data_IF_791259461270
#
_entry.id   IF_791259461270
#
_cell.length_a   1.000
_cell.length_b   1.000
_cell.length_c   1.000
_cell.angle_alpha   90.00
_cell.angle_beta   90.00
_cell.angle_gamma   90.00
#
_symmetry.space_group_name_H-M   'P 1'
#
loop_
_entity.id
_entity.type
_entity.pdbx_description
1 polymer ?
#
# COMPACT_ATOMS: atom_id res chain seq x y z
N UNK A 1 -8.17 -27.40 -3.91
CA UNK A 1 -7.26 -27.01 -2.84
C UNK A 1 -8.26 -26.86 -1.74
N UNK A 2 -7.61 -27.60 -0.41
CA UNK A 2 -8.47 -28.14 0.66
C UNK A 2 -7.60 -26.85 1.92
N UNK A 3 -7.05 -25.71 1.50
CA UNK A 3 -6.57 -25.04 2.46
C UNK A 3 -7.24 -24.21 3.09
N UNK A 4 -7.08 -23.54 4.33
CA UNK A 4 -7.87 -22.75 5.19
C UNK A 4 -7.59 -21.35 4.00
N UNK A 5 -8.97 -20.76 4.07
CA UNK A 5 -9.37 -19.10 3.43
C UNK A 5 -8.08 -18.52 3.79
N UNK A 6 -7.95 -18.20 4.71
CA UNK A 6 -6.50 -16.94 5.19
C UNK A 6 -5.56 -17.00 4.34
N UNK A 7 -5.32 -18.55 3.82
CA UNK A 7 -3.62 -18.92 2.70
C UNK A 7 -3.90 -18.90 1.65
N UNK A 8 -5.21 -18.79 1.02
CA UNK A 8 -5.68 -18.86 0.11
C UNK A 8 -5.31 -17.35 -0.62
N UNK A 9 -5.85 -16.23 0.18
CA UNK A 9 -6.09 -14.98 0.44
C UNK A 9 -4.31 -14.64 0.23
N UNK A 10 -3.82 -15.06 1.22
CA UNK A 10 -2.62 -14.27 1.54
C UNK A 10 -1.88 -14.71 0.10
N UNK A 11 -1.99 -16.12 -0.19
CA UNK A 11 -1.44 -16.29 -1.38
C UNK A 11 -1.86 -15.06 -2.56
N UNK A 12 -2.01 -13.60 -2.91
CA UNK A 12 -2.13 -12.94 -3.57
C UNK A 12 -1.26 -11.91 -3.66
N UNK A 13 -0.39 -11.88 -2.18
CA UNK A 13 0.58 -11.37 -2.02
C UNK A 13 1.72 -12.12 -1.29
N UNK A 14 2.20 -13.75 -1.79
CA UNK A 14 2.97 -14.72 -1.45
C UNK A 14 4.48 -14.45 -2.12
N UNK A 15 4.14 -13.80 -3.32
CA UNK A 15 4.98 -13.46 -4.37
C UNK A 15 5.23 -12.28 -4.47
N UNK A 16 6.40 -11.97 -4.99
CA UNK A 16 6.75 -10.70 -5.69
C UNK A 16 5.84 -9.39 -6.22
N UNK A 17 5.63 -10.37 -7.32
CA UNK A 17 4.29 -9.33 -8.24
C UNK A 17 2.96 -9.32 -7.92
N UNK A 18 2.73 -10.46 -6.75
CA UNK A 18 1.59 -10.28 -6.16
C UNK A 18 1.68 -9.06 -4.82
N UNK A 19 3.13 -8.85 -3.82
CA UNK A 19 2.81 -7.54 -2.95
C UNK A 19 3.30 -6.76 -3.91
N UNK A 20 3.14 -6.12 -5.78
CA UNK A 20 3.38 -5.18 -5.41
C UNK A 20 1.70 -4.48 -6.02
N UNK A 21 1.28 -5.50 -6.26
CA UNK A 21 -0.43 -5.12 -6.66
C UNK A 21 -0.96 -5.13 -5.31
N UNK A 22 -0.79 -5.25 -4.01
CA UNK A 22 -0.72 -5.19 -2.89
C UNK A 22 -0.69 -3.81 -2.08
N UNK A 23 0.96 -3.52 -2.78
CA UNK A 23 1.48 -1.89 -3.03
C UNK A 23 0.32 -0.64 -3.44
N UNK A 24 -0.02 -1.27 -4.69
CA UNK A 24 -0.98 -0.09 -5.47
C UNK A 24 -2.22 -0.25 -5.10
N UNK A 25 -3.03 -1.05 -4.64
CA UNK A 25 -4.01 -0.97 -4.06
C UNK A 25 -3.88 -0.33 -2.25
N UNK A 26 -2.74 -0.07 -1.67
CA UNK A 26 -2.82 0.38 -0.78
C UNK A 26 -2.68 2.12 -1.21
N UNK A 27 -1.74 2.15 -2.28
CA UNK A 27 -1.70 3.54 -2.55
C UNK A 27 -2.78 4.08 -3.31
N UNK A 28 -3.73 3.27 -3.61
CA UNK A 28 -5.06 3.64 -4.08
C UNK A 28 -6.10 3.77 -3.16
N UNK A 29 -6.01 3.05 -2.24
CA UNK A 29 -6.64 3.28 -0.64
C UNK A 29 -6.61 4.24 -0.05
N UNK A 30 -5.45 4.77 -0.22
CA UNK A 30 -5.12 6.16 0.77
C UNK A 30 -5.33 7.10 -0.36
N UNK A 31 -4.78 7.12 -1.37
CA UNK A 31 -5.65 8.41 -2.09
C UNK A 31 -7.54 8.47 -2.14
N UNK A 32 -7.95 7.45 -2.24
CA UNK A 32 -9.00 7.73 -2.26
C UNK A 32 -9.50 7.87 -0.78
N UNK A 33 -9.09 7.74 0.28
CA UNK A 33 -8.96 8.15 1.61
C UNK A 33 -8.56 9.83 1.76
N UNK A 34 -7.97 10.14 1.02
CA UNK A 34 -7.26 11.42 0.83
C UNK A 34 -8.46 12.37 0.15
N UNK A 35 -9.08 11.80 -1.01
CA UNK A 35 -10.27 12.14 -1.78
C UNK A 35 -11.44 12.57 -0.84
N UNK A 36 -11.69 11.90 -0.04
CA UNK A 36 -13.15 11.34 0.63
C UNK A 36 -12.85 12.47 1.75
N UNK A 37 -12.01 12.57 2.38
CA UNK A 37 -11.97 12.72 4.33
C UNK A 37 -11.25 14.18 3.44
N UNK A 38 -10.86 14.43 2.20
CA UNK A 38 -9.77 16.07 2.30
C UNK A 38 -11.09 17.28 1.80
N UNK A 39 -12.03 16.89 2.41
CA UNK A 39 -13.13 18.33 2.00
C UNK A 39 -12.56 19.52 2.68
N UNK A 40 -11.88 19.71 3.62
CA UNK A 40 -11.86 20.88 4.14
C UNK A 40 -10.35 21.47 3.81
N UNK A 41 -9.60 20.99 3.24
CA UNK A 41 -8.30 21.40 2.50
C UNK A 41 -8.27 21.96 1.32
N UNK A 42 -7.59 23.58 1.25
CA UNK A 42 -7.98 24.07 -0.02
C UNK A 42 -7.75 23.70 -1.29
N UNK A 43 -8.92 23.63 -1.84
CA UNK A 43 -8.45 22.80 -3.48
C UNK A 43 -7.48 22.35 -4.39
N UNK A 44 -6.43 24.15 -4.08
CA UNK A 44 -4.95 23.80 -4.47
C UNK A 44 -4.49 22.91 -3.81
N UNK A 45 -4.44 22.71 -2.46
CA UNK A 45 -3.32 21.72 -2.01
C UNK A 45 -4.26 20.74 -1.73
N UNK A 46 -5.47 19.73 -1.68
CA UNK A 46 -5.92 18.64 -2.31
C UNK A 46 -5.78 18.67 -3.79
N UNK A 47 -5.92 19.39 -4.25
CA UNK A 47 -5.65 18.58 -6.11
C UNK A 47 -4.07 18.49 -6.12
N UNK A 48 -2.92 19.07 -5.73
CA UNK A 48 -1.32 19.06 -5.31
C UNK A 48 -1.24 17.87 -4.89
N UNK A 49 -1.78 17.32 -3.36
CA UNK A 49 -1.58 15.97 -3.01
C UNK A 49 -2.34 14.65 -3.47
N UNK A 50 -3.18 14.73 -4.27
CA UNK A 50 -3.87 13.69 -5.08
C UNK A 50 -2.99 13.45 -6.14
N UNK A 51 -2.69 14.58 -6.93
CA UNK A 51 -1.23 14.26 -8.20
C UNK A 51 -0.67 13.74 -7.70
N UNK A 52 0.17 14.37 -6.80
CA UNK A 52 1.64 13.43 -6.56
C UNK A 52 1.17 11.66 -5.82
N UNK A 53 0.24 11.67 -5.24
CA UNK A 53 -0.46 10.37 -4.53
C UNK A 53 -0.30 9.33 -5.54
N UNK A 54 -1.30 10.14 -6.86
CA UNK A 54 -1.52 9.66 -8.43
C UNK A 54 -0.22 9.26 -8.69
N UNK A 55 0.85 10.03 -9.10
CA UNK A 55 2.30 9.90 -9.78
C UNK A 55 2.89 8.87 -9.20
N UNK A 56 2.56 8.85 -7.92
CA UNK A 56 3.10 7.39 -7.11
C UNK A 56 2.80 6.14 -7.55
N UNK A 57 1.41 6.42 -7.81
CA UNK A 57 0.77 5.46 -8.48
C UNK A 57 0.66 4.78 -9.66
N UNK A 58 0.91 5.90 -10.26
CA UNK A 58 1.41 5.66 -12.17
C UNK A 58 2.81 5.09 -12.45
N UNK A 59 3.42 5.15 -11.37
CA UNK A 59 4.96 4.95 -11.84
C UNK A 59 4.79 3.29 -10.99
N UNK A 60 3.78 2.88 -9.97
CA UNK A 60 4.06 1.48 -9.50
C UNK A 60 3.43 0.73 -10.49
N UNK A 61 2.36 0.87 -11.25
CA UNK A 61 1.57 0.57 -12.19
C UNK A 61 2.35 0.29 -13.28
N UNK A 62 3.09 1.31 -14.05
CA UNK A 62 3.89 1.30 -15.17
C UNK A 62 4.89 -0.28 -14.80
N UNK A 63 5.72 -0.10 -13.61
CA UNK A 63 6.73 -0.71 -12.82
C UNK A 63 5.68 -2.14 -13.36
N UNK A 64 4.18 -2.83 -12.55
CA UNK A 64 4.05 -3.65 -13.09
C UNK A 64 3.40 -3.93 -14.29
N UNK A 65 2.95 -3.25 -14.81
CA UNK A 65 2.64 -3.77 -16.48
C UNK A 65 4.18 -3.54 -16.86
N UNK A 66 5.44 -3.10 -17.21
CA UNK A 66 6.40 -3.34 -17.69
C UNK A 66 7.52 -4.78 -17.26
N UNK A 67 7.35 -4.55 -15.83
CA UNK A 67 8.13 -5.69 -15.09
C UNK A 67 8.14 -6.75 -14.12
N UNK A 68 6.87 -6.37 -13.62
CA UNK A 68 6.60 -7.31 -12.26
C UNK A 68 4.92 -7.41 -12.93
N UNK A 69 4.54 -8.62 -13.75
CA UNK A 69 3.16 -8.12 -14.02
C UNK A 69 2.61 -9.41 -13.62
N UNK A 70 1.93 -9.66 -12.75
CA UNK A 70 0.92 -11.17 -11.72
C UNK A 70 -0.05 -11.52 -13.04
N UNK A 71 -0.23 -10.76 -13.62
CA UNK A 71 -1.06 -11.19 -15.07
C UNK A 71 -0.85 -11.86 -16.47
N UNK A 72 0.66 -12.23 -16.01
CA UNK A 72 1.14 -13.24 -17.10
C UNK A 72 0.44 -14.16 -17.62
N UNK A 73 -0.09 -14.55 -18.10
CA UNK A 73 -0.67 -15.70 -18.53
C UNK A 73 0.06 -16.90 -18.92
N UNK A 74 -0.27 -17.89 -17.71
CA UNK A 74 0.41 -19.09 -18.39
C UNK A 74 -0.26 -19.97 -19.60
N UNK A 75 0.74 -20.52 -20.15
CA UNK A 75 1.17 -20.91 -21.75
C UNK A 75 -0.01 -22.53 -21.46
N UNK A 76 0.13 -23.24 -19.93
CA UNK A 76 -0.74 -24.41 -19.49
C UNK A 76 -1.05 -23.93 -17.89
N UNK A 77 -2.27 -23.18 -17.89
CA UNK A 77 -2.65 -22.89 -16.47
C UNK A 77 -3.42 -24.54 -16.08
N UNK A 78 -2.69 -24.68 -14.80
CA UNK A 78 -3.35 -25.55 -13.35
C UNK A 78 -4.33 -25.59 -13.41
N UNK A 79 -5.22 -26.75 -13.03
CA UNK A 79 -6.86 -27.02 -12.26
C UNK A 79 -7.11 -26.04 -11.69
N UNK A 80 -5.99 -26.52 -10.76
CA UNK A 80 -6.05 -25.42 -9.56
C UNK A 80 -4.94 -24.35 -8.99
N UNK A 81 -4.63 -23.05 -8.14
CA UNK A 81 -3.87 -22.39 -8.27
C UNK A 81 -2.25 -23.07 -7.55
N UNK A 82 -1.29 -22.63 -8.32
CA UNK A 82 0.34 -23.13 -7.56
C UNK A 82 0.07 -22.89 -6.21
N UNK A 83 -0.88 -22.32 -5.20
CA UNK A 83 -0.73 -22.48 -3.81
C UNK A 83 -0.01 -21.57 -3.48
N UNK A 84 0.00 -21.40 -1.89
CA UNK A 84 0.99 -20.47 -0.98
C UNK A 84 1.49 -21.96 -1.00
N UNK A 85 3.00 -21.31 -0.74
CA UNK A 85 4.27 -22.30 -0.35
C UNK A 85 3.93 -22.86 1.21
N UNK A 86 4.20 -24.35 1.54
CA UNK A 86 3.54 -24.61 3.11
C UNK A 86 4.55 -23.68 4.02
N UNK A 87 5.86 -23.75 3.42
CA UNK A 87 5.94 -22.82 5.08
C UNK A 87 5.88 -21.60 5.24
N UNK A 88 4.78 -20.92 4.34
CA UNK A 88 4.27 -19.28 3.93
C UNK A 88 2.87 -19.39 4.85
N UNK A 89 2.67 -20.36 5.60
CA UNK A 89 1.42 -21.18 6.06
C UNK A 89 1.58 -20.37 7.79
N UNK A 90 1.39 -19.99 7.78
CA UNK A 90 1.52 -19.23 9.18
C UNK A 90 0.84 -17.68 9.45
N UNK A 91 -0.13 -17.54 10.35
CA UNK A 91 -0.76 -16.79 10.97
C UNK A 91 -0.06 -15.19 10.88
N UNK A 92 1.26 -15.00 11.57
CA UNK A 92 2.34 -14.02 11.56
C UNK A 92 2.30 -13.57 10.18
N UNK A 93 3.03 -14.54 8.95
CA UNK A 93 3.42 -14.01 7.73
C UNK A 93 2.15 -13.93 6.86
N UNK A 94 0.88 -14.32 7.24
CA UNK A 94 -0.07 -13.99 6.51
C UNK A 94 -0.97 -12.24 6.74
N UNK A 95 -0.57 -12.20 8.11
CA UNK A 95 -1.04 -10.52 8.65
C UNK A 95 0.35 -9.96 8.27
N UNK A 96 1.91 -10.44 8.76
CA UNK A 96 2.64 -9.38 8.59
C UNK A 96 2.69 -8.22 7.35
N UNK A 97 2.33 -8.97 6.07
CA UNK A 97 3.00 -8.11 5.01
C UNK A 97 1.71 -6.90 5.10
N UNK A 98 0.72 -7.44 5.18
CA UNK A 98 -0.22 -6.09 4.89
C UNK A 98 -0.11 -4.99 5.78
N UNK A 99 0.57 -5.35 7.14
CA UNK A 99 0.71 -4.43 8.31
C UNK A 99 1.43 -3.86 7.74
N UNK A 100 2.76 -4.39 7.08
CA UNK A 100 4.05 -3.43 7.13
C UNK A 100 3.84 -2.90 5.93
N UNK A 101 3.02 -3.25 4.68
CA UNK A 101 2.55 -2.56 3.52
C UNK A 101 1.43 -1.30 4.00
N UNK A 102 1.03 -1.44 5.04
CA UNK A 102 -0.03 -0.15 4.99
C UNK A 102 0.47 0.48 6.03
N UNK A 103 1.75 0.53 6.61
CA UNK A 103 2.54 1.27 7.13
C UNK A 103 3.53 2.07 6.19
N UNK A 104 4.72 1.18 5.53
CA UNK A 104 5.45 2.07 4.44
C UNK A 104 4.85 2.97 3.40
N UNK A 105 3.67 2.00 2.72
CA UNK A 105 2.74 2.60 1.61
C UNK A 105 1.93 3.87 2.26
N UNK A 106 1.97 3.55 3.56
CA UNK A 106 0.80 4.82 4.09
C UNK A 106 1.73 6.16 4.23
N UNK A 107 3.21 6.09 4.46
CA UNK A 107 4.21 6.70 4.15
C UNK A 107 3.83 7.80 3.00
N UNK A 108 3.87 7.38 2.39
CA UNK A 108 3.57 8.19 0.44
C UNK A 108 2.42 8.89 1.03
N UNK A 109 1.62 9.24 1.70
CA UNK A 109 0.79 10.25 1.97
C UNK A 109 1.05 11.53 2.65
N UNK A 110 1.85 11.39 3.72
CA UNK A 110 3.32 12.13 4.49
C UNK A 110 3.78 12.73 3.17
N UNK A 111 4.63 11.75 2.44
CA UNK A 111 5.48 12.56 1.15
C UNK A 111 4.36 13.62 0.42
N UNK A 112 3.33 12.87 -0.13
CA UNK A 112 2.74 13.45 -1.34
C UNK A 112 1.71 14.84 -0.39
N UNK A 113 1.54 14.88 0.73
CA UNK A 113 1.37 16.14 1.24
C UNK A 113 3.07 17.21 1.97
N UNK A 114 4.02 16.74 1.62
CA UNK A 114 5.71 17.53 1.85
C UNK A 114 5.16 18.31 0.46
N UNK A 115 5.04 17.60 -0.47
CA UNK A 115 5.50 17.74 -1.79
C UNK A 115 4.46 18.86 -2.36
N UNK A 116 3.60 18.62 -2.31
CA UNK A 116 2.67 19.52 -2.16
C UNK A 116 2.40 20.90 -1.79
N UNK A 117 2.78 21.44 -0.39
CA UNK A 117 3.47 21.96 0.38
C UNK A 117 4.19 22.70 0.09
N UNK A 118 5.14 21.87 -0.49
CA UNK A 118 6.84 22.68 -1.07
C UNK A 118 6.37 23.44 -2.50
N UNK A 119 5.40 22.91 -3.46
CA UNK A 119 4.69 23.31 -4.56
C UNK A 119 4.19 24.99 -3.95
N UNK A 120 3.21 24.82 -3.11
CA UNK A 120 2.49 25.66 -3.00
C UNK A 120 3.06 26.98 -2.07
N UNK A 121 4.24 26.48 -1.60
CA UNK A 121 5.30 27.25 -1.07
C UNK A 121 4.78 27.69 0.21
N UNK A 122 3.97 27.21 0.72
CA UNK A 122 3.29 27.30 2.41
C UNK A 122 3.02 25.99 3.32
N UNK A 123 4.06 26.39 3.97
CA UNK A 123 4.20 25.53 5.50
C UNK A 123 4.17 26.08 6.39
N UNK A 124 2.42 26.10 6.87
CA UNK A 124 2.04 26.31 8.05
C UNK A 124 1.73 25.35 9.34
N UNK A 125 0.87 26.07 10.90
CA UNK A 125 0.80 25.16 11.51
C UNK A 125 -0.26 24.58 11.31
N UNK A 126 -1.01 25.06 9.90
CA UNK A 126 -2.67 24.11 9.27
C UNK A 126 -2.11 22.82 8.78
N UNK A 127 -0.70 23.40 7.83
CA UNK A 127 0.17 21.99 7.43
C UNK A 127 -0.09 20.50 8.75
N UNK A 128 0.54 21.18 9.51
CA UNK A 128 0.98 20.11 10.48
C UNK A 128 -0.56 19.27 10.79
N UNK A 129 -1.60 20.17 11.01
CA UNK A 129 -2.61 19.38 11.37
C UNK A 129 -3.47 18.28 10.70
N UNK A 130 -2.84 18.71 8.62
CA UNK A 130 -3.60 17.97 8.51
C UNK A 130 -2.58 16.61 7.92
N UNK A 131 -1.55 16.88 8.14
CA UNK A 131 -0.43 15.37 7.63
C UNK A 131 -0.59 14.94 8.64
N UNK A 132 -0.64 14.77 10.37
CA UNK A 132 -0.26 14.27 11.02
C UNK A 132 -1.12 12.93 11.36
N UNK A 133 -2.78 12.88 10.46
CA UNK A 133 -3.41 11.49 10.57
C UNK A 133 -2.90 10.78 10.12
N UNK A 134 -2.56 11.17 9.04
CA UNK A 134 -1.69 9.77 7.72
C UNK A 134 -0.49 9.44 8.47
N UNK A 135 0.49 10.21 8.65
CA UNK A 135 1.58 9.76 9.52
C UNK A 135 1.42 9.22 10.41
N UNK A 136 0.13 9.63 11.89
CA UNK A 136 -0.08 8.62 12.44
C UNK A 136 -0.27 7.11 12.06
N UNK A 137 -1.27 7.44 11.32
CA UNK A 137 -1.72 5.83 10.79
C UNK A 137 -0.64 5.18 10.21
N UNK A 138 -0.35 5.38 9.39
CA UNK A 138 0.91 4.97 8.89
C UNK A 138 1.96 4.22 9.63
N UNK A 139 2.77 5.23 10.65
CA UNK A 139 2.98 4.66 11.85
C UNK A 139 2.79 3.47 12.76
N UNK A 140 1.81 3.28 13.17
CA UNK A 140 0.82 2.57 13.70
C UNK A 140 1.24 1.34 13.00
N UNK A 141 0.35 1.17 11.63
CA UNK A 141 0.68 0.55 10.75
C UNK A 141 2.23 -0.25 10.71
N UNK A 142 2.86 0.41 10.24
CA UNK A 142 4.20 0.34 10.60
C UNK A 142 4.61 -0.98 11.63
N UNK A 143 4.26 0.25 13.03
CA UNK A 143 4.55 -0.65 14.26
C UNK A 143 4.30 -2.23 14.30
N UNK A 144 3.01 -2.19 14.15
CA UNK A 144 1.90 -3.48 13.91
C UNK A 144 2.90 -4.60 12.92
N UNK A 145 3.42 -3.99 11.84
CA UNK A 145 4.23 -5.09 10.67
C UNK A 145 5.50 -5.61 11.50
N UNK A 146 6.14 -4.48 11.65
CA UNK A 146 7.66 -4.63 12.43
C UNK A 146 7.48 -5.95 13.35
N UNK A 147 6.29 -5.37 14.29
CA UNK A 147 6.36 -6.34 15.54
C UNK A 147 5.66 -7.58 15.07
N UNK A 148 4.69 -7.74 14.59
CA UNK A 148 4.33 -8.98 13.43
C UNK A 148 5.55 -9.74 13.06
N UNK A 149 6.27 -9.16 12.25
CA UNK A 149 7.55 -9.83 11.57
C UNK A 149 8.48 -10.39 12.36
N UNK A 150 8.66 -9.45 13.78
CA UNK A 150 9.94 -9.89 14.79
C UNK A 150 9.13 -11.07 15.47
N UNK A 151 8.22 -11.09 15.50
CA UNK A 151 7.29 -12.43 16.09
C UNK A 151 7.90 -13.86 15.42
N UNK A 152 7.63 -13.92 14.12
CA UNK A 152 7.86 -14.59 13.45
C UNK A 152 9.20 -14.85 12.72
N UNK A 153 10.14 -13.82 12.97
CA UNK A 153 11.75 -14.48 12.22
C UNK A 153 12.12 -15.25 13.32
#
# INVERSE_FOLDING_TARGET
>A
SAKPMLYKISGTWGNHEGSMLLWVLIVALFGAMAAWFGGNLPPRLRARVLSVQAAIGVAFLAFILFTSNPFLRMGTPPFDGQDLNPLLQDPGLAFHPPFLYLGYVGLSMAFSFAVAALIEGRVDAAWGRWVRPWTLAAWVFLTIGIALGSWWA
#
